data_IF_769477251432
#
_entry.id   IF_769477251432
#
_cell.length_a   1.000
_cell.length_b   1.000
_cell.length_c   1.000
_cell.angle_alpha   90.00
_cell.angle_beta   90.00
_cell.angle_gamma   90.00
#
_symmetry.space_group_name_H-M   'P 1'
#
loop_
_entity.id
_entity.type
_entity.pdbx_description
1 polymer ?
#
# COMPACT_ATOMS: atom_id res chain seq x y z
N UNK A 1 16.06 5.22 -12.38
CA UNK A 1 15.53 3.78 -13.02
C UNK A 1 14.63 3.18 -12.51
N UNK A 2 13.08 2.81 -12.55
CA UNK A 2 12.07 2.76 -12.33
C UNK A 2 11.93 0.79 -12.49
N UNK A 3 12.83 -0.45 -12.31
CA UNK A 3 13.54 -1.34 -12.61
C UNK A 3 12.16 -2.00 -12.32
N UNK A 4 12.01 -3.93 -12.56
CA UNK A 4 11.24 -4.38 -12.06
C UNK A 4 11.05 -4.90 -10.82
N UNK A 5 12.24 -4.48 -10.21
CA UNK A 5 12.05 -4.20 -8.67
C UNK A 5 11.04 -3.63 -7.90
N UNK A 6 10.12 -2.40 -8.41
CA UNK A 6 9.47 -1.31 -8.19
C UNK A 6 7.71 -1.96 -8.07
N UNK A 7 7.48 -2.72 -8.93
CA UNK A 7 5.91 -3.52 -9.21
C UNK A 7 5.85 -4.93 -8.17
N UNK A 8 7.62 -5.39 -7.83
CA UNK A 8 7.77 -6.53 -6.66
C UNK A 8 7.14 -6.02 -5.80
N UNK A 9 8.18 -4.84 -5.24
CA UNK A 9 7.87 -4.03 -4.05
C UNK A 9 6.03 -3.53 -3.54
N UNK A 10 5.49 -2.87 -4.67
CA UNK A 10 4.34 -2.79 -4.80
C UNK A 10 3.67 -4.08 -4.02
N UNK A 11 3.11 -5.37 -4.52
CA UNK A 11 2.75 -6.36 -4.63
C UNK A 11 2.87 -6.60 -3.12
N UNK A 12 4.44 -6.73 -2.49
CA UNK A 12 4.61 -7.20 -1.23
C UNK A 12 4.03 -6.51 0.16
N UNK A 13 4.21 -4.96 -0.22
CA UNK A 13 3.72 -3.83 0.36
C UNK A 13 2.14 -4.26 0.80
N UNK A 14 1.33 -4.34 -0.39
CA UNK A 14 -0.17 -5.04 -0.30
C UNK A 14 -0.33 -5.68 0.09
N UNK A 15 0.54 -7.21 0.26
CA UNK A 15 0.02 -7.81 1.06
C UNK A 15 0.32 -7.77 2.58
N UNK A 16 1.08 -7.02 2.66
CA UNK A 16 1.82 -6.90 4.44
C UNK A 16 0.43 -6.00 4.91
N UNK A 17 0.09 -5.00 4.30
CA UNK A 17 -0.62 -4.54 4.56
C UNK A 17 -2.53 -4.91 4.66
N UNK A 18 -3.00 -5.87 3.57
CA UNK A 18 -4.11 -6.69 3.51
C UNK A 18 -3.75 -7.19 4.91
N UNK A 19 -2.70 -7.72 5.47
CA UNK A 19 -2.46 -9.06 6.24
C UNK A 19 -2.92 -8.39 7.83
N UNK A 20 -2.22 -7.04 7.86
CA UNK A 20 -2.64 -6.07 9.10
C UNK A 20 -3.96 -5.59 9.24
N UNK A 21 -4.48 -5.13 8.31
CA UNK A 21 -6.23 -5.11 8.44
C UNK A 21 -6.92 -6.28 8.68
N UNK A 22 -6.64 -7.93 8.61
CA UNK A 22 -7.04 -8.60 9.32
C UNK A 22 -6.60 -9.04 10.59
N UNK A 23 -5.55 -8.42 11.48
CA UNK A 23 -5.54 -8.11 12.70
C UNK A 23 -5.78 -6.68 13.54
N UNK A 24 -6.52 -5.76 12.42
CA UNK A 24 -6.77 -4.57 12.85
C UNK A 24 -8.03 -4.76 14.35
N UNK A 25 -8.06 -4.31 14.80
CA UNK A 25 -9.12 -4.30 16.31
C UNK A 25 -10.34 -3.91 16.12
N UNK A 26 -10.61 -2.95 15.13
CA UNK A 26 -11.74 -2.47 15.09
C UNK A 26 -12.14 -2.81 13.72
N UNK A 27 -13.40 -3.72 14.01
CA UNK A 27 -14.00 -4.33 12.38
C UNK A 27 -14.60 -3.11 11.55
N UNK A 28 -15.14 -2.31 12.30
CA UNK A 28 -15.88 -1.02 11.38
C UNK A 28 -15.17 -0.11 10.59
N UNK A 29 -13.42 0.50 10.68
CA UNK A 29 -12.84 0.68 10.53
C UNK A 29 -12.81 0.40 8.47
N UNK A 30 -13.22 -0.33 7.94
CA UNK A 30 -13.37 -1.21 7.10
C UNK A 30 -11.59 -1.10 6.26
N UNK A 31 -10.46 -1.24 6.95
CA UNK A 31 -8.85 -1.34 6.91
C UNK A 31 -8.76 -1.66 5.12
N UNK A 32 -9.09 -2.77 5.14
CA UNK A 32 -9.32 -3.44 3.45
C UNK A 32 -9.55 -2.70 2.93
N UNK A 33 -10.84 -2.53 2.77
CA UNK A 33 -11.41 -1.56 1.46
C UNK A 33 -11.24 -0.30 1.32
N UNK A 34 -10.34 0.62 2.79
CA UNK A 34 -9.31 1.90 2.50
C UNK A 34 -8.12 1.38 1.81
N UNK A 35 -7.47 0.41 2.03
CA UNK A 35 -5.94 0.19 1.24
C UNK A 35 -7.00 -0.31 0.08
N UNK A 36 -7.85 -1.02 -0.36
CA UNK A 36 -8.11 -1.67 -1.85
C UNK A 36 -8.28 0.00 -2.52
N UNK A 37 -8.76 1.09 -1.94
CA UNK A 37 -9.55 2.03 -2.68
C UNK A 37 -7.92 2.87 -2.85
N UNK A 38 -7.37 2.83 -1.71
CA UNK A 38 -6.09 3.40 -2.40
C UNK A 38 -4.96 3.10 -3.17
N UNK A 39 -4.67 1.77 -2.86
CA UNK A 39 -4.21 1.16 -4.41
C UNK A 39 -4.55 1.65 -5.59
N UNK A 40 -6.17 1.36 -5.48
CA UNK A 40 -7.02 1.74 -7.12
C UNK A 40 -6.90 3.10 -7.44
N UNK A 41 -7.03 4.30 -6.93
CA UNK A 41 -6.78 5.27 -7.21
C UNK A 41 -5.08 5.74 -7.91
N UNK A 42 -4.20 4.84 -7.16
CA UNK A 42 -3.03 4.81 -7.47
C UNK A 42 -2.48 3.94 -8.96
N UNK A 43 -3.24 3.44 -9.65
CA UNK A 43 -3.02 1.91 -10.20
C UNK A 43 -2.37 2.78 -11.44
N UNK A 44 -2.81 4.34 -12.17
CA UNK A 44 -2.13 4.72 -13.36
C UNK A 44 -1.11 5.68 -13.19
N UNK A 45 -0.41 5.76 -12.01
CA UNK A 45 0.41 6.26 -11.90
C UNK A 45 2.08 5.97 -12.28
N UNK A 46 2.47 6.50 -13.26
CA UNK A 46 3.74 6.22 -14.08
C UNK A 46 5.14 6.87 -13.95
N UNK A 47 4.55 8.04 -13.05
CA UNK A 47 6.31 9.02 -12.53
C UNK A 47 6.39 7.85 -11.62
N UNK A 48 7.67 7.84 -11.28
CA UNK A 48 8.85 6.86 -10.50
C UNK A 48 8.91 7.66 -9.09
N UNK A 49 8.61 8.97 -9.10
CA UNK A 49 8.55 9.39 -7.55
C UNK A 49 7.88 9.70 -7.04
N UNK A 50 6.54 9.54 -7.83
CA UNK A 50 5.13 9.57 -6.96
C UNK A 50 4.52 8.35 -6.98
N UNK A 51 5.53 7.40 -7.35
CA UNK A 51 5.58 5.81 -6.48
C UNK A 51 5.86 5.61 -5.62
N UNK A 52 7.31 6.26 -5.28
CA UNK A 52 8.32 5.99 -4.58
C UNK A 52 7.57 6.87 -3.23
N UNK A 53 7.06 7.94 -3.32
CA UNK A 53 5.90 8.46 -2.60
C UNK A 53 4.86 7.97 -1.86
N UNK A 54 4.34 7.34 -2.60
CA UNK A 54 3.45 5.93 -2.57
C UNK A 54 3.31 5.04 -1.02
N UNK A 55 4.86 4.55 -1.85
CA UNK A 55 5.54 3.11 -1.46
C UNK A 55 6.01 3.85 0.25
N UNK A 56 6.48 5.19 0.48
CA UNK A 56 6.87 5.42 1.85
C UNK A 56 5.71 5.54 2.50
N UNK A 57 4.55 6.16 2.01
CA UNK A 57 3.29 6.35 2.53
C UNK A 57 3.28 4.82 3.27
N UNK A 58 2.63 3.99 2.68
CA UNK A 58 2.33 2.71 2.77
C UNK A 58 3.17 2.01 4.21
N UNK A 59 4.08 2.37 3.63
CA UNK A 59 5.57 1.60 4.61
C UNK A 59 5.40 2.40 5.85
N UNK A 60 5.20 3.80 6.53
CA UNK A 60 4.26 4.18 7.29
C UNK A 60 3.37 4.05 7.74
N UNK A 61 2.55 3.81 6.84
CA UNK A 61 1.07 2.93 7.85
C UNK A 61 1.71 1.58 8.65
N UNK A 62 2.21 0.81 7.47
CA UNK A 62 2.75 -0.75 8.34
C UNK A 62 3.69 -0.30 9.30
N UNK A 63 3.82 0.81 9.76
CA UNK A 63 5.04 0.78 10.54
C UNK A 63 4.90 1.41 11.68
N UNK A 64 3.48 2.53 11.37
CA UNK A 64 2.39 2.98 12.74
C UNK A 64 1.19 2.52 12.96
N UNK A 65 1.17 0.76 12.70
CA UNK A 65 -0.36 0.08 13.26
C UNK A 65 0.52 -0.72 13.88
#
# INVERSE_FOLDING_TARGET
>A
MAGPSTRLRVIKLYKELHRLGREYPDENYDFNGKLRRMFEKNRNLTDPEEIEKALKLGEYIKNGV
#
